data_IF_272400496251
#
_entry.id   IF_272400496251
#
_cell.length_a   1.000
_cell.length_b   1.000
_cell.length_c   1.000
_cell.angle_alpha   90.00
_cell.angle_beta   90.00
_cell.angle_gamma   90.00
#
_symmetry.space_group_name_H-M   'P 1'
#
loop_
_entity.id
_entity.type
_entity.pdbx_description
1 polymer ?
#
# COMPACT_ATOMS: atom_id res chain seq x y z
N UNK A 1 -8.01 9.93 -18.23
CA UNK A 1 -7.58 10.31 -16.80
C UNK A 1 -6.21 9.34 -16.79
N UNK A 2 -4.93 10.04 -16.75
CA UNK A 2 -3.80 9.46 -16.41
C UNK A 2 -3.72 8.38 -15.23
N UNK A 3 -3.45 6.98 -15.24
CA UNK A 3 -2.89 6.33 -14.26
C UNK A 3 -1.79 6.49 -13.38
N UNK A 4 -2.08 6.23 -11.88
CA UNK A 4 -1.38 6.87 -10.62
C UNK A 4 -0.48 5.79 -10.00
N UNK A 5 0.84 5.73 -10.31
CA UNK A 5 1.19 4.55 -9.49
C UNK A 5 2.33 5.00 -8.07
N UNK A 6 2.21 3.96 -7.15
CA UNK A 6 3.34 4.55 -5.85
C UNK A 6 3.86 3.07 -5.70
N UNK A 7 4.91 3.17 -5.62
CA UNK A 7 5.75 1.92 -5.06
C UNK A 7 6.48 2.26 -3.62
N UNK A 8 6.43 1.93 -2.11
CA UNK A 8 6.67 1.96 -1.37
C UNK A 8 7.34 1.12 -0.58
N UNK A 9 7.86 1.78 0.92
CA UNK A 9 8.57 0.18 1.59
C UNK A 9 8.15 0.82 2.84
N UNK A 10 7.67 -0.52 3.99
CA UNK A 10 7.32 0.08 5.39
C UNK A 10 8.20 -0.98 5.73
N UNK A 11 8.71 -0.53 7.32
CA UNK A 11 9.65 -1.42 8.07
C UNK A 11 8.79 -1.25 9.22
N UNK A 12 8.50 -2.60 9.96
CA UNK A 12 7.91 -2.60 11.01
C UNK A 12 8.70 -2.35 12.09
N UNK A 13 8.09 -2.08 13.59
CA UNK A 13 9.31 -2.18 14.93
C UNK A 13 9.54 -3.57 14.72
N UNK A 14 10.70 -3.68 15.72
CA UNK A 14 11.22 -5.20 16.02
C UNK A 14 10.01 -6.25 16.83
N UNK A 15 10.15 -7.50 15.69
CA UNK A 15 9.21 -8.21 16.47
C UNK A 15 7.36 -8.04 15.66
N UNK A 16 7.46 -6.83 15.10
CA UNK A 16 5.94 -6.74 14.63
C UNK A 16 5.76 -6.59 13.07
N UNK A 17 6.77 -7.08 12.08
CA UNK A 17 6.81 -7.69 11.30
C UNK A 17 5.62 -7.91 10.58
N UNK A 18 5.22 -9.61 11.05
CA UNK A 18 4.30 -10.47 10.60
C UNK A 18 2.47 -9.86 11.10
N UNK A 19 2.90 -8.69 11.89
CA UNK A 19 1.55 -8.25 12.32
C UNK A 19 1.20 -7.26 11.05
N UNK A 20 2.05 -6.46 10.84
CA UNK A 20 2.19 -5.26 10.04
C UNK A 20 1.65 -5.62 8.49
N UNK A 21 2.65 -7.55 8.39
CA UNK A 21 2.20 -7.84 6.65
C UNK A 21 0.66 -8.37 6.55
N UNK A 22 0.08 -8.60 7.92
CA UNK A 22 -1.47 -9.10 7.80
C UNK A 22 -2.11 -8.05 8.02
N UNK A 23 -1.69 -6.52 8.52
CA UNK A 23 -2.86 -5.61 8.47
C UNK A 23 -2.87 -5.15 6.46
N UNK A 24 -1.17 -5.46 5.98
CA UNK A 24 -1.40 -4.99 4.28
C UNK A 24 -2.07 -6.29 3.63
N UNK A 25 -1.94 -7.06 4.16
CA UNK A 25 -2.17 -8.24 3.22
C UNK A 25 -3.96 -7.65 3.64
N UNK A 26 -4.48 -7.61 4.45
CA UNK A 26 -6.23 -7.05 4.72
C UNK A 26 -6.38 -5.84 3.81
N UNK A 27 -5.26 -4.88 3.65
CA UNK A 27 -5.41 -3.68 2.80
C UNK A 27 -5.90 -4.59 1.18
N UNK A 28 -4.84 -4.97 0.86
CA UNK A 28 -4.86 -5.25 -0.16
C UNK A 28 -6.26 -6.06 -0.68
N UNK A 29 -6.87 -7.20 0.14
CA UNK A 29 -8.12 -7.96 -0.42
C UNK A 29 -8.75 -6.73 -0.18
N UNK A 30 -8.86 -5.18 0.50
CA UNK A 30 -10.18 -4.62 0.75
C UNK A 30 -10.16 -4.12 -0.73
N UNK A 31 -8.68 -3.76 -1.02
CA UNK A 31 -8.48 -2.75 -2.36
C UNK A 31 -9.28 -3.30 -3.79
N UNK A 32 -9.23 -4.84 -3.84
CA UNK A 32 -9.97 -5.93 -5.11
C UNK A 32 -11.17 -5.41 -5.11
N UNK A 33 -11.61 -5.06 -3.98
CA UNK A 33 -13.71 -4.51 -3.89
C UNK A 33 -13.57 -2.58 -4.41
N UNK A 34 -12.45 -2.13 -4.92
CA UNK A 34 -12.34 -0.57 -5.32
C UNK A 34 -12.22 -0.68 -6.60
N UNK A 35 -13.13 -0.25 -7.32
CA UNK A 35 -13.16 -0.17 -8.87
C UNK A 35 -11.89 0.52 -9.43
N UNK A 36 -11.70 1.94 -8.36
CA UNK A 36 -10.00 3.11 -9.14
C UNK A 36 -9.20 1.93 -9.15
N UNK A 37 -9.06 0.85 -7.94
CA UNK A 37 -7.90 0.82 -7.77
C UNK A 37 -7.33 -0.20 -9.22
N UNK A 38 -6.20 0.01 -9.88
CA UNK A 38 -5.70 -1.87 -10.97
C UNK A 38 -5.07 -2.30 -10.10
N UNK A 39 -3.82 -1.88 -9.20
CA UNK A 39 -3.28 -2.89 -8.45
C UNK A 39 -3.35 -2.73 -7.55
N UNK A 40 -2.83 -3.23 -6.49
CA UNK A 40 -2.41 -3.28 -4.94
C UNK A 40 -2.07 -4.62 -4.21
N UNK A 41 -0.23 -4.61 -4.75
CA UNK A 41 0.12 -5.76 -4.40
C UNK A 41 1.47 -5.68 -3.61
N UNK A 42 0.90 -6.30 -2.05
CA UNK A 42 1.80 -6.34 -1.18
C UNK A 42 2.91 -7.86 -1.05
N UNK A 43 4.33 -7.39 -0.68
CA UNK A 43 5.40 -8.66 -1.48
C UNK A 43 6.55 -8.10 0.36
N UNK A 44 6.88 -8.86 0.16
CA UNK A 44 8.35 -9.14 1.69
C UNK A 44 9.02 -9.53 1.25
N UNK A 45 9.82 -8.51 1.29
CA UNK A 45 11.48 -8.29 1.09
C UNK A 45 12.38 -9.58 1.20
N UNK A 46 13.20 -9.76 0.01
CA UNK A 46 14.27 -10.85 0.18
C UNK A 46 15.55 -10.09 1.00
N UNK A 47 15.33 -8.62 0.80
CA UNK A 47 16.64 -8.04 1.13
C UNK A 47 17.38 -7.71 2.49
N UNK A 48 16.13 -7.81 3.33
CA UNK A 48 15.41 -7.29 4.72
C UNK A 48 14.39 -7.61 5.17
N UNK A 49 13.99 -6.69 6.43
CA UNK A 49 12.80 -7.43 7.56
C UNK A 49 11.61 -6.53 6.60
N UNK A 50 12.14 -5.72 5.53
CA UNK A 50 10.83 -4.22 5.34
C UNK A 50 9.74 -5.35 3.93
N UNK A 51 8.52 -4.52 3.87
CA UNK A 51 7.89 -4.74 3.00
C UNK A 51 7.38 -3.90 1.99
N UNK A 52 7.26 -4.37 0.99
CA UNK A 52 6.94 -3.51 -0.17
C UNK A 52 5.76 -3.11 -0.67
N UNK A 53 5.03 -2.28 -1.13
CA UNK A 53 3.69 -2.45 -1.31
C UNK A 53 3.45 -1.26 -3.10
N UNK A 54 2.95 -2.04 -3.78
CA UNK A 54 3.21 -1.74 -5.00
C UNK A 54 1.84 -1.13 -5.86
N UNK A 55 1.20 -0.16 -6.10
CA UNK A 55 -0.39 0.05 -6.23
C UNK A 55 -0.20 1.34 -7.52
N UNK A 56 -1.25 0.83 -8.35
CA UNK A 56 -1.46 1.31 -9.71
C UNK A 56 -3.27 2.07 -9.22
N UNK A 57 -3.57 3.20 -9.60
CA UNK A 57 -5.06 3.47 -9.60
C UNK A 57 -5.12 4.66 -10.97
N UNK A 58 -6.30 3.98 -10.97
CA UNK A 58 -6.94 5.21 -12.12
C UNK A 58 -6.74 6.58 -12.02
N UNK A 59 -6.25 7.51 -11.18
CA UNK A 59 -5.89 8.34 -11.00
C UNK A 59 -4.99 8.93 -9.93
N UNK A 60 -4.53 10.08 -9.59
CA UNK A 60 -4.54 10.86 -8.06
C UNK A 60 -5.08 10.79 -7.21
N UNK A 61 -6.69 11.62 -8.09
CA UNK A 61 -7.71 11.78 -7.16
C UNK A 61 -8.08 10.50 -6.62
N UNK A 62 -8.58 9.48 -7.22
CA UNK A 62 -9.27 7.80 -6.65
C UNK A 62 -7.96 7.34 -5.54
N UNK A 63 -6.49 7.69 -5.70
CA UNK A 63 -5.50 7.29 -4.69
C UNK A 63 -5.89 8.12 -3.41
N UNK A 64 -6.02 9.34 -3.16
CA UNK A 64 -6.83 10.31 -2.68
C UNK A 64 -8.13 10.15 -1.58
N UNK A 65 -8.87 9.63 -2.54
CA UNK A 65 -10.20 9.05 -2.24
C UNK A 65 -10.12 8.22 -1.10
N UNK A 66 -9.07 7.05 -1.34
CA UNK A 66 -9.33 5.90 -0.81
C UNK A 66 -8.74 5.83 0.20
N UNK A 67 -8.15 6.94 0.65
CA UNK A 67 -7.11 7.55 2.21
C UNK A 67 -8.27 7.70 3.40
N UNK A 68 -9.53 7.91 2.41
CA UNK A 68 -10.58 8.14 3.38
C UNK A 68 -11.76 7.40 3.92
N UNK A 69 -10.94 6.11 2.97
CA UNK A 69 -12.55 5.01 3.21
C UNK A 69 -12.33 4.50 4.88
N UNK A 70 -13.21 4.29 5.59
CA UNK A 70 -13.30 3.95 6.91
C UNK A 70 -12.47 3.07 6.86
N UNK A 71 -12.77 1.66 5.68
CA UNK A 71 -11.46 0.66 6.09
C UNK A 71 -10.35 1.52 5.83
N UNK A 72 -9.80 1.81 4.85
CA UNK A 72 -8.25 2.29 5.06
C UNK A 72 -7.67 2.79 6.21
N UNK A 73 -8.76 3.90 6.86
CA UNK A 73 -8.68 4.66 8.37
C UNK A 73 -8.18 3.27 9.30
N UNK A 74 -9.35 2.22 9.36
CA UNK A 74 -9.17 1.65 10.59
C UNK A 74 -7.64 1.02 10.75
N UNK A 75 -7.14 0.30 9.15
CA UNK A 75 -5.98 -0.51 9.14
C UNK A 75 -4.79 0.76 9.57
N UNK A 76 -5.06 1.84 8.85
CA UNK A 76 -3.99 2.71 9.18
C UNK A 76 -3.64 2.87 10.53
N UNK A 77 -5.26 3.18 11.25
CA UNK A 77 -4.96 3.22 13.13
C UNK A 77 -4.50 2.32 13.38
N UNK A 78 -4.42 0.96 13.18
CA UNK A 78 -3.61 -0.67 13.51
C UNK A 78 -2.36 -0.56 12.98
N UNK A 79 -1.93 0.07 11.98
CA UNK A 79 -0.56 -0.18 11.40
C UNK A 79 0.65 0.79 12.17
N UNK A 80 -0.46 2.13 12.71
CA UNK A 80 0.64 3.20 13.17
C UNK A 80 1.47 2.96 14.61
N UNK A 81 1.00 1.97 15.46
CA UNK A 81 1.99 1.88 16.17
C UNK A 81 3.09 0.91 16.03
N UNK A 82 2.95 -0.08 15.10
CA UNK A 82 3.69 -1.07 14.68
C UNK A 82 4.78 -0.25 13.76
N UNK A 83 4.55 0.82 13.20
CA UNK A 83 5.66 0.95 12.20
C UNK A 83 6.50 2.27 12.33
N UNK A 84 7.64 1.38 12.28
CA UNK A 84 8.94 2.15 11.92
C UNK A 84 9.57 3.10 11.01
N UNK A 85 8.97 2.61 10.12
CA UNK A 85 9.33 3.66 8.82
C UNK A 85 8.63 3.37 7.45
N UNK A 86 8.48 4.71 7.10
CA UNK A 86 7.66 4.61 5.32
C UNK A 86 8.68 5.15 4.62
N UNK A 87 9.41 4.64 3.50
CA UNK A 87 9.61 5.21 2.59
C UNK A 87 8.70 5.13 1.36
N UNK A 88 8.80 6.42 0.38
CA UNK A 88 8.20 6.51 -0.94
C UNK A 88 9.06 6.32 -2.13
N UNK A 89 9.49 5.06 -2.61
CA UNK A 89 10.39 4.70 -3.27
C UNK A 89 10.36 5.35 -4.53
N UNK A 90 9.03 5.27 -5.32
CA UNK A 90 8.13 5.81 -6.41
C UNK A 90 7.03 6.60 -6.80
N UNK A 91 7.06 7.52 -7.27
CA UNK A 91 5.90 7.75 -8.07
C UNK A 91 5.59 8.00 -9.52
N UNK A 92 4.61 6.91 -10.10
CA UNK A 92 5.17 6.93 -11.31
C UNK A 92 4.01 6.92 -12.04
N UNK A 93 4.04 7.42 -13.79
CA UNK A 93 2.75 7.00 -14.35
C UNK A 93 3.19 5.49 -15.52
N UNK A 94 1.92 4.91 -14.70
CA UNK A 94 1.94 3.47 -15.50
C UNK A 94 2.11 3.58 -17.02
N UNK A 95 2.87 3.24 -18.23
CA UNK A 95 2.93 3.47 -19.38
C UNK A 95 2.55 2.53 -20.66
N UNK A 96 2.75 1.57 -20.14
CA UNK A 96 2.33 -0.34 -20.73
C UNK A 96 1.58 -0.62 -19.75
N UNK A 97 0.56 -1.64 -20.63
CA UNK A 97 -0.10 -2.05 -20.23
C UNK A 97 -0.13 -3.29 -18.73
N UNK A 98 1.32 -3.90 -19.09
CA UNK A 98 1.66 -5.10 -18.39
C UNK A 98 3.08 -4.73 -17.57
#
# INVERSE_FOLDING_TARGET
MKPYGLFGKLTAVPGEREMLLAILLEAAEAMEREATCCVYQVAASLDDESIVVYEVWESVEAHQQSLSLETTQTLIGRAKPILANIERLAVFEPRSKN
#
